data_IF_465500747864
#
_entry.id   IF_465500747864
#
_cell.length_a   1.000
_cell.length_b   1.000
_cell.length_c   1.000
_cell.angle_alpha   90.00
_cell.angle_beta   90.00
_cell.angle_gamma   90.00
#
_symmetry.space_group_name_H-M   'P 1'
#
loop_
_entity.id
_entity.type
_entity.pdbx_description
1 polymer ?
#
# COMPACT_ATOMS: atom_id res chain seq x y z
N UNK A 1 -30.63 27.32 -7.99
CA UNK A 1 -30.46 28.61 -7.27
C UNK A 1 -29.43 27.87 -6.20
N UNK A 2 -28.42 28.77 -6.68
CA UNK A 2 -26.74 28.19 -6.46
C UNK A 2 -26.69 28.88 -4.60
N UNK A 3 -25.82 28.05 -3.78
CA UNK A 3 -25.91 29.02 -2.64
C UNK A 3 -25.13 29.77 -2.28
N UNK A 4 -25.60 30.90 -1.32
CA UNK A 4 -24.74 32.26 -1.14
C UNK A 4 -23.17 32.19 -0.98
N UNK A 5 -22.55 32.79 -1.72
CA UNK A 5 -21.06 32.52 -1.70
C UNK A 5 -20.41 32.91 0.16
N UNK A 6 -19.51 31.99 0.14
CA UNK A 6 -19.51 31.78 1.91
C UNK A 6 -18.51 33.20 1.86
N UNK A 7 -18.39 34.13 3.05
CA UNK A 7 -17.36 34.97 3.27
C UNK A 7 -16.48 34.99 3.56
N UNK A 8 -15.44 36.21 3.33
CA UNK A 8 -14.18 35.54 3.50
C UNK A 8 -13.78 35.07 4.90
N UNK A 9 -12.74 34.47 5.55
CA UNK A 9 -12.17 34.24 6.80
C UNK A 9 -13.07 33.23 7.17
N UNK A 10 -13.59 31.98 5.86
CA UNK A 10 -14.11 30.72 6.66
C UNK A 10 -13.38 29.58 5.34
N UNK A 11 -13.48 28.42 6.27
CA UNK A 11 -12.85 27.43 5.17
C UNK A 11 -13.47 27.61 4.02
N UNK A 12 -14.60 27.48 3.56
CA UNK A 12 -15.04 27.57 2.66
C UNK A 12 -14.41 28.36 1.16
N UNK A 13 -14.52 29.63 2.06
CA UNK A 13 -13.89 30.89 0.98
C UNK A 13 -12.14 30.67 0.66
N UNK A 14 -11.61 29.91 1.58
CA UNK A 14 -10.21 29.07 1.71
C UNK A 14 -10.20 28.72 0.03
N UNK A 15 -10.92 27.72 -0.10
CA UNK A 15 -11.15 26.73 -0.77
C UNK A 15 -11.76 26.89 -2.43
N UNK A 16 -12.41 28.42 -2.29
CA UNK A 16 -13.00 28.98 -3.09
C UNK A 16 -11.67 30.04 -3.90
N UNK A 17 -10.49 30.49 -3.04
CA UNK A 17 -9.42 31.48 -3.19
C UNK A 17 -8.64 30.23 -4.17
N UNK A 18 -8.74 29.19 -3.80
CA UNK A 18 -7.88 28.38 -4.43
C UNK A 18 -8.64 28.03 -5.77
N UNK A 19 -9.90 27.62 -5.92
CA UNK A 19 -10.26 27.12 -7.17
C UNK A 19 -10.64 28.14 -8.34
N UNK A 20 -10.54 29.41 -7.53
CA UNK A 20 -10.52 31.18 -8.42
C UNK A 20 -8.97 31.50 -8.57
N UNK A 21 -8.35 30.61 -8.67
CA UNK A 21 -6.61 31.32 -8.33
C UNK A 21 -5.90 32.89 -8.16
N UNK A 22 -7.14 33.28 -6.86
CA UNK A 22 -7.05 34.34 -6.44
C UNK A 22 -6.26 34.41 -5.15
N UNK A 23 -5.67 35.38 -4.82
CA UNK A 23 -4.73 35.56 -3.72
C UNK A 23 -5.74 35.31 -2.43
N UNK A 24 -5.01 34.42 -1.87
CA UNK A 24 -5.98 34.23 -0.15
C UNK A 24 -5.74 35.20 0.59
N UNK A 25 -6.26 35.59 1.29
CA UNK A 25 -5.95 36.38 2.43
C UNK A 25 -5.63 35.72 3.43
N UNK A 26 -5.04 36.72 4.60
CA UNK A 26 -4.33 36.45 5.82
C UNK A 26 -5.87 34.92 6.82
N UNK A 27 -7.00 36.40 6.48
CA UNK A 27 -8.27 35.51 7.78
C UNK A 27 -8.52 33.98 7.03
N UNK A 28 -8.44 33.43 5.48
CA UNK A 28 -8.63 32.33 5.24
C UNK A 28 -7.64 31.51 5.40
N UNK A 29 -6.52 31.84 5.43
CA UNK A 29 -5.13 31.09 6.05
C UNK A 29 -5.43 30.27 7.43
N UNK A 30 -5.77 31.50 8.32
CA UNK A 30 -5.78 31.19 9.73
C UNK A 30 -7.34 30.31 9.32
N UNK A 31 -8.48 30.61 9.11
CA UNK A 31 -9.65 29.92 9.35
C UNK A 31 -9.15 28.10 8.56
N UNK A 32 -8.39 28.18 7.74
CA UNK A 32 -8.00 26.78 6.69
C UNK A 32 -6.95 26.04 8.16
N UNK A 33 -6.18 27.12 8.73
CA UNK A 33 -5.52 26.05 10.11
C UNK A 33 -6.15 25.74 10.91
N UNK A 34 -7.29 26.04 11.57
CA UNK A 34 -8.24 26.18 12.80
C UNK A 34 -8.86 24.98 12.29
N UNK A 35 -9.68 25.03 11.03
CA UNK A 35 -10.29 23.91 10.94
C UNK A 35 -9.69 22.68 10.83
N UNK A 36 -8.24 22.75 10.04
CA UNK A 36 -7.90 21.69 10.23
C UNK A 36 -7.14 21.03 11.70
N UNK A 37 -6.60 22.37 12.68
CA UNK A 37 -6.69 21.50 13.98
C UNK A 37 -7.44 21.01 14.58
N UNK A 38 -9.20 21.26 14.62
CA UNK A 38 -10.06 21.03 14.87
C UNK A 38 -10.28 19.57 14.10
N UNK A 39 -10.36 19.62 13.18
CA UNK A 39 -10.57 17.74 12.40
C UNK A 39 -9.52 16.91 13.33
N UNK A 40 -8.15 17.20 13.67
CA UNK A 40 -7.29 16.42 14.05
C UNK A 40 -8.05 16.34 15.50
N UNK A 41 -8.12 17.41 16.03
CA UNK A 41 -8.69 16.94 17.97
C UNK A 41 -9.89 16.14 17.84
N UNK A 42 -10.99 16.18 16.15
CA UNK A 42 -12.40 15.17 16.94
C UNK A 42 -12.34 14.11 15.89
N UNK A 43 -11.14 13.75 15.29
CA UNK A 43 -10.87 12.58 14.16
C UNK A 43 -10.80 11.38 15.32
N UNK A 44 -11.70 10.68 15.21
CA UNK A 44 -11.40 9.39 16.15
C UNK A 44 -10.28 8.88 15.52
N UNK A 45 -9.14 8.81 15.84
CA UNK A 45 -8.35 8.08 16.04
C UNK A 45 -8.33 6.73 15.34
N UNK A 46 -7.60 6.67 13.93
CA UNK A 46 -8.03 5.60 12.80
C UNK A 46 -7.79 4.37 13.52
N UNK A 47 -8.50 3.26 14.06
CA UNK A 47 -8.69 2.19 14.63
C UNK A 47 -7.20 1.34 14.49
N UNK A 48 -6.58 1.50 15.04
CA UNK A 48 -4.98 1.07 15.00
C UNK A 48 -5.04 -0.09 14.68
N UNK A 49 -4.08 -0.53 13.73
CA UNK A 49 -4.57 -1.63 13.19
C UNK A 49 -4.43 -2.66 14.37
N UNK A 50 -5.39 -3.25 14.58
CA UNK A 50 -5.66 -4.11 15.27
C UNK A 50 -4.67 -5.36 14.74
N UNK A 51 -3.69 -5.91 15.37
CA UNK A 51 -3.32 -7.27 15.34
C UNK A 51 -3.98 -8.22 15.68
N UNK A 52 -5.53 -8.51 15.40
CA UNK A 52 -6.63 -9.56 15.69
C UNK A 52 -5.72 -10.83 15.40
N UNK A 53 -5.99 -11.73 16.34
CA UNK A 53 -5.45 -13.26 15.79
C UNK A 53 -6.34 -13.70 15.23
N UNK A 54 -5.94 -14.68 14.47
CA UNK A 54 -6.30 -15.04 13.05
C UNK A 54 -8.11 -16.03 13.18
N UNK A 55 -8.73 -15.03 13.06
CA UNK A 55 -10.30 -15.70 12.90
C UNK A 55 -10.28 -16.90 11.68
N UNK A 56 -10.00 -18.20 11.94
CA UNK A 56 -9.89 -19.66 10.85
C UNK A 56 -10.12 -18.85 9.78
N UNK A 57 -8.65 -18.62 9.07
CA UNK A 57 -8.68 -17.88 7.55
C UNK A 57 -7.76 -18.58 6.47
N UNK A 58 -7.90 -19.90 6.34
CA UNK A 58 -7.44 -20.91 5.82
C UNK A 58 -8.45 -21.23 4.06
N UNK A 59 -9.44 -20.67 4.17
CA UNK A 59 -9.93 -20.47 2.98
C UNK A 59 -10.86 -19.48 2.01
N UNK A 60 -11.07 -18.17 2.77
CA UNK A 60 -11.34 -16.67 2.08
C UNK A 60 -10.54 -15.93 1.77
N UNK A 61 -9.22 -16.46 2.49
CA UNK A 61 -7.61 -15.28 2.08
C UNK A 61 -7.12 -15.26 0.78
N UNK A 62 -7.46 -17.05 -0.16
CA UNK A 62 -6.84 -17.04 -1.10
C UNK A 62 -8.08 -16.40 -2.14
N UNK A 63 -9.22 -16.56 -2.15
CA UNK A 63 -10.23 -16.06 -2.75
C UNK A 63 -10.21 -14.06 -2.87
N UNK A 64 -9.72 -13.72 -1.54
CA UNK A 64 -9.87 -12.15 -1.55
C UNK A 64 -8.44 -12.18 -2.49
N UNK A 65 -7.49 -12.32 -2.51
CA UNK A 65 -5.89 -12.10 -3.38
C UNK A 65 -6.07 -12.31 -4.24
N UNK A 66 -6.87 -13.44 -5.33
CA UNK A 66 -7.52 -13.91 -6.26
C UNK A 66 -8.35 -12.79 -6.76
N UNK A 67 -9.42 -12.07 -6.15
CA UNK A 67 -9.71 -10.99 -6.12
C UNK A 67 -9.02 -10.00 -6.50
N UNK A 68 -8.11 -9.16 -5.76
CA UNK A 68 -7.24 -8.02 -5.77
C UNK A 68 -7.00 -8.54 -7.02
N UNK A 69 -5.94 -9.53 -7.75
CA UNK A 69 -5.39 -9.99 -8.59
C UNK A 69 -5.90 -10.11 -10.10
N UNK A 70 -7.38 -9.85 -10.23
CA UNK A 70 -8.22 -10.11 -11.17
C UNK A 70 -8.82 -8.74 -11.63
N UNK A 71 -8.79 -8.12 -10.07
CA UNK A 71 -9.03 -6.61 -10.27
C UNK A 71 -8.23 -5.93 -10.49
N UNK A 72 -6.98 -5.72 -10.33
CA UNK A 72 -5.27 -5.15 -10.75
C UNK A 72 -5.65 -5.72 -12.23
N UNK A 73 -5.48 -6.66 -13.25
CA UNK A 73 -5.29 -7.11 -14.68
C UNK A 73 -6.50 -6.71 -15.17
N UNK A 74 -7.45 -6.56 -14.69
CA UNK A 74 -8.92 -5.22 -15.37
C UNK A 74 -8.67 -4.28 -15.57
N UNK A 75 -8.22 -3.39 -14.52
CA UNK A 75 -7.66 -2.06 -14.47
C UNK A 75 -6.58 -1.64 -15.34
N UNK A 76 -5.46 -2.50 -15.46
CA UNK A 76 -4.34 -2.51 -16.19
C UNK A 76 -4.58 -2.55 -17.78
N UNK A 77 -5.23 -4.07 -18.05
CA UNK A 77 -6.12 -3.66 -19.73
C UNK A 77 -6.48 -2.63 -19.99
N UNK A 78 -7.91 -1.55 -19.14
CA UNK A 78 -8.68 -0.78 -19.57
C UNK A 78 -7.46 0.09 -19.70
N UNK A 79 -6.16 0.43 -19.13
CA UNK A 79 -5.59 1.56 -18.80
C UNK A 79 -4.58 1.26 -19.94
N UNK A 80 -4.35 0.74 -20.31
CA UNK A 80 -3.32 0.28 -21.28
C UNK A 80 -4.72 0.79 -22.94
N UNK A 81 -5.60 0.12 -22.92
CA UNK A 81 -6.93 0.59 -24.05
C UNK A 81 -7.03 2.65 -24.44
N UNK A 82 -7.01 3.11 -23.02
CA UNK A 82 -7.06 4.07 -22.81
C UNK A 82 -6.05 4.91 -23.16
N UNK A 83 -4.77 4.94 -22.68
CA UNK A 83 -3.67 5.43 -22.57
C UNK A 83 -2.51 4.78 -22.59
N UNK A 84 -1.71 3.93 -23.36
CA UNK A 84 -0.26 3.36 -22.92
C UNK A 84 0.21 3.40 -22.43
N UNK A 85 0.29 4.88 -22.32
CA UNK A 85 1.98 5.82 -21.74
C UNK A 85 1.83 5.77 -20.38
N UNK A 86 0.94 5.73 -19.78
CA UNK A 86 0.67 5.50 -17.98
C UNK A 86 1.04 4.21 -17.56
N UNK A 87 1.46 2.98 -18.67
CA UNK A 87 1.61 1.80 -18.31
C UNK A 87 3.17 2.12 -17.70
N UNK A 88 3.76 2.95 -18.43
CA UNK A 88 5.45 2.70 -17.82
C UNK A 88 5.26 3.10 -16.23
N UNK A 89 4.88 4.45 -15.95
CA UNK A 89 5.23 4.99 -14.49
C UNK A 89 4.05 3.52 -13.46
N UNK A 90 3.26 3.49 -13.31
CA UNK A 90 2.44 2.25 -13.26
C UNK A 90 3.34 1.20 -12.85
N UNK A 91 3.91 0.67 -13.80
CA UNK A 91 5.21 -0.58 -13.57
C UNK A 91 5.84 -0.50 -12.89
N UNK A 92 6.93 0.98 -12.66
CA UNK A 92 7.73 1.40 -11.93
C UNK A 92 7.11 1.15 -10.25
N UNK A 93 6.56 1.98 -9.95
CA UNK A 93 5.73 2.15 -8.62
C UNK A 93 5.42 0.61 -7.98
N UNK A 94 4.89 -0.14 -9.00
CA UNK A 94 4.23 -1.41 -8.52
C UNK A 94 5.27 -2.34 -8.21
N UNK A 95 6.69 -2.37 -9.17
CA UNK A 95 7.92 -2.88 -8.71
C UNK A 95 8.81 -2.47 -7.90
N UNK A 96 8.38 -1.08 -7.11
CA UNK A 96 9.04 -0.44 -6.33
C UNK A 96 8.51 -1.27 -4.85
N UNK A 97 7.16 -1.24 -5.41
CA UNK A 97 6.14 -1.51 -4.04
C UNK A 97 6.53 -2.72 -3.61
N UNK A 98 6.11 -3.70 -4.88
CA UNK A 98 6.85 -5.31 -4.31
C UNK A 98 8.04 -5.68 -4.03
N UNK A 99 9.05 -4.85 -3.98
CA UNK A 99 10.38 -5.04 -3.61
C UNK A 99 10.86 -4.36 -1.94
N UNK A 100 9.92 -3.74 -1.77
CA UNK A 100 9.80 -2.86 -0.39
C UNK A 100 8.55 -3.91 0.38
N UNK A 101 7.85 -4.48 -0.03
CA UNK A 101 6.97 -5.57 0.98
C UNK A 101 7.30 -6.89 1.17
N UNK A 102 8.89 -7.16 -0.35
CA UNK A 102 9.67 -7.76 -0.12
C UNK A 102 10.37 -8.25 0.97
N UNK A 103 9.67 -9.31 2.23
CA UNK A 103 10.70 -9.65 3.16
C UNK A 103 11.96 -9.91 2.79
N UNK A 104 12.55 -10.47 4.25
CA UNK A 104 14.03 -11.27 4.08
C UNK A 104 13.51 -12.70 3.33
N UNK A 105 14.02 -12.49 1.86
CA UNK A 105 14.55 -14.01 1.38
C UNK A 105 15.55 -14.59 2.22
N UNK A 106 15.02 -15.54 2.50
CA UNK A 106 15.92 -16.57 3.17
C UNK A 106 16.65 -17.19 1.61
N UNK A 107 18.04 -16.72 2.33
CA UNK A 107 18.93 -17.74 1.13
C UNK A 107 18.38 -18.98 0.97
N UNK A 108 18.34 -20.20 0.13
CA UNK A 108 18.51 -21.55 0.54
C UNK A 108 19.10 -22.03 1.26
N UNK A 109 19.38 -22.57 2.63
CA UNK A 109 20.52 -23.25 3.02
C UNK A 109 20.92 -23.82 2.35
N UNK A 110 22.56 -23.44 1.35
CA UNK A 110 23.23 -24.48 0.32
C UNK A 110 23.83 -25.17 2.15
N UNK A 111 23.85 -26.79 1.52
CA UNK A 111 24.75 -27.50 2.88
C UNK A 111 26.17 -27.12 2.58
N UNK A 112 26.47 -26.57 3.90
CA UNK A 112 28.32 -26.74 4.04
C UNK A 112 29.14 -27.87 3.47
N UNK A 113 30.03 -27.96 2.94
CA UNK A 113 30.76 -28.29 2.46
C UNK A 113 30.72 -29.60 3.77
N UNK A 114 31.13 -29.34 5.01
CA UNK A 114 31.06 -30.25 6.44
C UNK A 114 29.57 -31.43 6.09
N UNK A 115 28.39 -30.64 5.98
CA UNK A 115 27.35 -31.25 5.81
C UNK A 115 27.48 -32.26 4.67
N UNK A 116 27.90 -31.90 3.59
CA UNK A 116 27.99 -32.99 2.21
C UNK A 116 28.79 -33.81 2.44
N UNK A 117 30.17 -33.61 2.90
CA UNK A 117 30.78 -34.59 3.79
C UNK A 117 30.50 -35.47 4.51
N UNK A 118 29.62 -35.30 5.45
CA UNK A 118 29.00 -35.90 6.53
C UNK A 118 27.56 -36.62 5.88
N UNK A 119 26.82 -36.44 5.02
CA UNK A 119 25.78 -36.92 4.20
C UNK A 119 26.69 -37.80 3.56
N UNK A 120 27.57 -37.63 2.90
CA UNK A 120 28.40 -38.97 1.70
C UNK A 120 29.32 -39.76 2.78
N UNK A 121 29.74 -39.75 3.95
CA UNK A 121 29.69 -41.08 4.65
C UNK A 121 28.94 -41.60 5.32
N UNK A 122 27.19 -40.63 5.64
CA UNK A 122 26.56 -41.68 6.07
C UNK A 122 26.06 -42.54 5.13
N UNK A 123 26.07 -42.19 3.80
CA UNK A 123 25.62 -42.77 2.64
C UNK A 123 26.37 -44.02 2.60
N UNK A 124 28.05 -44.00 2.30
CA UNK A 124 28.92 -45.54 2.53
C UNK A 124 28.28 -45.94 3.44
N UNK A 125 28.47 -45.97 4.83
CA UNK A 125 28.45 -46.51 6.02
C UNK A 125 26.77 -47.24 5.99
N UNK A 126 25.89 -46.45 4.97
CA UNK A 126 25.07 -47.53 4.93
C UNK A 126 25.08 -48.86 3.69
N UNK A 127 25.56 -48.45 2.50
CA UNK A 127 26.15 -49.50 1.64
C UNK A 127 27.17 -50.65 2.31
N UNK A 128 27.62 -50.10 3.14
CA UNK A 128 28.51 -51.55 3.98
C UNK A 128 27.97 -51.96 4.94
N UNK A 129 26.74 -51.70 5.25
CA UNK A 129 25.80 -52.38 6.63
C UNK A 129 24.59 -53.18 5.72
N UNK A 130 24.61 -53.11 4.62
CA UNK A 130 23.67 -54.26 4.05
C UNK A 130 24.31 -55.21 2.80
#
# INVERSE_FOLDING_TARGET
MGRPKAPCGTDAAYRRHLREGTPVDEACQIAHTEAGRRYRQSAPTPPAASNEEPIAAEETAVDDLQLIVDTLRIALKETVKKDPTKIAPIARELRYAVEAARGPVEAPKEMTLAEQLAEARAARAARAAG
#
